data_IF_500645512513
#
_entry.id   IF_500645512513
#
_cell.length_a   1.000
_cell.length_b   1.000
_cell.length_c   1.000
_cell.angle_alpha   90.00
_cell.angle_beta   90.00
_cell.angle_gamma   90.00
#
_symmetry.space_group_name_H-M   'P 1'
#
loop_
_entity.id
_entity.type
_entity.pdbx_description
1 polymer ?
#
# COMPACT_ATOMS: atom_id res chain seq x y z
N UNK A 1 20.69 12.16 10.66
CA UNK A 1 20.43 13.11 9.98
C UNK A 1 20.16 12.67 8.43
N UNK A 2 18.71 12.28 8.72
CA UNK A 2 17.91 12.26 7.17
C UNK A 2 17.50 13.51 6.51
N UNK A 3 18.45 13.85 5.70
CA UNK A 3 17.82 14.46 4.73
C UNK A 3 16.73 14.40 3.53
N UNK A 4 15.74 14.78 4.16
CA UNK A 4 14.46 14.60 3.19
C UNK A 4 14.21 15.74 2.33
N UNK A 5 14.15 15.93 1.35
CA UNK A 5 13.69 17.04 0.86
C UNK A 5 12.65 17.72 1.22
N UNK A 6 12.98 18.74 1.13
CA UNK A 6 11.89 19.80 2.31
C UNK A 6 10.45 19.75 1.88
N UNK A 7 9.75 18.75 1.57
CA UNK A 7 8.49 19.11 0.73
C UNK A 7 7.66 17.64 1.70
N UNK A 8 6.24 17.84 2.42
CA UNK A 8 5.72 16.59 2.84
C UNK A 8 5.73 15.42 2.08
N UNK A 9 5.83 14.09 2.29
CA UNK A 9 5.40 13.31 1.41
C UNK A 9 4.02 13.39 1.37
N UNK A 10 4.29 12.25 0.19
CA UNK A 10 2.21 12.49 -1.22
C UNK A 10 1.96 11.56 -0.33
N UNK A 11 0.77 11.52 0.37
CA UNK A 11 -0.29 10.75 1.23
C UNK A 11 -1.03 9.27 -0.49
N UNK A 12 -1.11 8.66 -0.17
CA UNK A 12 -1.59 7.65 -1.10
C UNK A 12 -2.11 6.45 -0.20
N UNK A 13 -3.24 6.22 -1.38
CA UNK A 13 -3.93 4.76 -1.03
C UNK A 13 -3.97 4.02 -2.37
N UNK A 14 -4.26 2.47 -1.89
CA UNK A 14 -4.06 1.74 -3.02
C UNK A 14 -5.66 1.16 -3.05
N UNK A 15 -6.48 0.95 -4.21
CA UNK A 15 -7.76 0.60 -4.65
C UNK A 15 -7.39 -0.19 -5.67
N UNK A 16 -7.66 -1.62 -4.70
CA UNK A 16 -7.86 -2.63 -5.36
C UNK A 16 -6.47 -3.58 -5.63
N UNK A 17 -6.59 -5.09 -5.21
CA UNK A 17 -5.37 -6.07 -5.46
C UNK A 17 -5.57 -7.18 -6.46
N UNK A 18 -6.27 -7.52 -7.27
CA UNK A 18 -6.79 -8.51 -8.05
C UNK A 18 -5.63 -8.53 -9.12
N UNK A 19 -5.23 -6.82 -9.86
CA UNK A 19 -4.42 -7.02 -10.90
C UNK A 19 -2.75 -7.84 -10.15
N UNK A 20 -2.17 -8.30 -11.33
CA UNK A 20 -0.90 -9.11 -10.81
C UNK A 20 0.12 -8.06 -10.17
N UNK A 21 0.09 -6.78 -11.24
CA UNK A 21 0.71 -5.79 -10.12
C UNK A 21 0.94 -5.25 -9.05
N UNK A 22 -0.39 -5.26 -8.30
CA UNK A 22 -1.10 -4.51 -7.60
C UNK A 22 0.23 -4.59 -6.39
N UNK A 23 0.27 -5.85 -5.93
CA UNK A 23 1.41 -6.16 -4.58
C UNK A 23 2.76 -5.25 -4.98
N UNK A 24 3.09 -5.26 -6.25
CA UNK A 24 4.48 -4.87 -6.46
C UNK A 24 4.66 -3.40 -6.58
N UNK A 25 3.27 -2.68 -7.00
CA UNK A 25 3.11 -1.18 -6.73
C UNK A 25 3.18 -0.87 -5.21
N UNK A 26 2.70 -1.53 -4.59
CA UNK A 26 2.13 -1.34 -3.14
C UNK A 26 3.83 -1.37 -2.29
N UNK A 27 4.11 -2.39 -3.00
CA UNK A 27 5.84 -2.61 -2.55
C UNK A 27 6.62 -0.92 -3.37
N UNK A 28 6.71 -0.70 -4.07
CA UNK A 28 7.23 0.68 -4.38
C UNK A 28 7.10 1.88 -3.87
N UNK A 29 5.43 2.03 -3.20
CA UNK A 29 5.21 3.09 -2.70
C UNK A 29 5.36 2.92 -1.42
N UNK A 30 5.86 1.34 -0.21
CA UNK A 30 6.16 1.49 0.76
C UNK A 30 7.56 1.66 0.52
N UNK A 31 8.47 1.15 0.15
CA UNK A 31 9.67 1.40 -0.32
C UNK A 31 10.48 3.56 -0.57
N UNK A 32 9.33 3.89 -0.91
CA UNK A 32 9.12 5.18 -1.07
C UNK A 32 9.48 6.03 0.11
N UNK A 33 10.27 7.12 0.20
CA UNK A 33 10.05 7.94 1.30
C UNK A 33 10.09 9.15 1.15
N UNK A 34 9.35 9.55 -0.24
CA UNK A 34 8.41 10.07 -0.72
C UNK A 34 6.72 10.37 -0.92
N UNK A 35 6.41 8.66 -0.20
CA UNK A 35 4.98 8.36 -0.40
C UNK A 35 4.97 8.06 0.94
N UNK A 36 3.17 8.45 1.88
CA UNK A 36 2.89 7.54 3.22
C UNK A 36 1.91 7.26 2.46
N UNK A 37 1.70 6.02 2.60
CA UNK A 37 0.75 4.68 2.19
C UNK A 37 -0.23 5.04 3.62
N UNK A 38 -1.68 5.72 3.14
CA UNK A 38 -2.11 6.01 4.13
C UNK A 38 -3.71 4.55 4.21
N UNK A 39 -3.48 3.93 3.20
CA UNK A 39 -4.75 2.69 3.16
C UNK A 39 -4.81 1.65 1.93
N UNK A 40 -5.63 0.81 2.17
CA UNK A 40 -5.71 -0.12 0.48
C UNK A 40 -6.97 -0.82 1.22
N UNK A 41 -7.70 -0.48 0.22
CA UNK A 41 -9.63 -0.68 -0.28
C UNK A 41 -9.41 -1.85 -1.06
N UNK A 42 -10.32 -3.15 -1.02
CA UNK A 42 -10.66 -3.88 -1.70
C UNK A 42 -12.13 -3.58 -1.71
N UNK A 43 -12.90 -3.61 -2.91
CA UNK A 43 -14.32 -3.71 -3.17
C UNK A 43 -15.23 -4.89 -2.95
N UNK A 44 -14.19 -6.09 -3.13
CA UNK A 44 -14.14 -7.70 -3.48
C UNK A 44 -14.31 -8.19 -1.70
N UNK A 45 -15.40 -8.54 -0.69
CA UNK A 45 -14.15 -8.73 0.45
C UNK A 45 -14.16 -9.98 0.98
N UNK A 46 -14.19 -11.16 -0.27
CA UNK A 46 -13.61 -12.55 -0.54
C UNK A 46 -12.34 -12.80 -0.72
N UNK A 47 -12.08 -11.37 -1.52
CA UNK A 47 -10.90 -11.37 -2.11
C UNK A 47 -10.22 -10.56 -0.89
N UNK A 48 -10.79 -9.59 -0.24
CA UNK A 48 -9.78 -9.06 1.21
C UNK A 48 -9.27 -10.16 2.02
N UNK A 49 -10.03 -11.14 2.16
CA UNK A 49 -10.18 -11.48 3.38
C UNK A 49 -8.89 -12.82 2.82
N UNK A 50 -8.81 -12.99 1.55
CA UNK A 50 -7.92 -13.98 0.71
C UNK A 50 -6.89 -13.14 1.18
N UNK A 51 -6.27 -11.91 1.41
CA UNK A 51 -4.98 -11.16 1.16
C UNK A 51 -4.61 -10.57 2.64
N UNK A 52 -5.45 -10.48 2.99
CA UNK A 52 -5.12 -9.55 4.53
C UNK A 52 -4.69 -10.77 5.45
N UNK A 53 -4.60 -11.82 5.52
CA UNK A 53 -3.79 -13.31 5.70
C UNK A 53 -3.09 -13.72 5.02
N UNK A 54 -1.91 -12.74 3.87
CA UNK A 54 -1.59 -13.44 3.27
C UNK A 54 0.01 -12.38 3.56
N UNK A 55 0.85 -13.49 3.99
CA UNK A 55 2.62 -12.79 3.91
C UNK A 55 2.83 -11.99 2.28
N UNK A 56 3.06 -10.61 2.52
CA UNK A 56 2.81 -9.52 1.06
C UNK A 56 2.91 -8.63 1.64
N UNK A 57 2.63 -7.33 0.84
CA UNK A 57 2.64 -5.88 1.04
C UNK A 57 1.18 -5.47 1.35
N UNK A 58 0.35 -6.53 1.10
CA UNK A 58 -1.13 -6.44 1.23
C UNK A 58 -1.56 -6.10 3.15
N UNK A 59 -0.19 -6.79 3.55
CA UNK A 59 -0.78 -7.54 5.19
C UNK A 59 0.29 -5.82 6.24
N UNK A 60 0.90 -5.63 5.58
CA UNK A 60 1.76 -4.07 5.98
C UNK A 60 1.01 -2.77 6.05
N UNK A 61 -0.29 -2.84 5.79
CA UNK A 61 -1.10 -1.65 5.28
C UNK A 61 -2.40 -1.36 6.25
N UNK A 62 -2.89 -0.51 6.56
CA UNK A 62 -4.11 -0.32 7.07
C UNK A 62 -5.35 -0.40 6.02
N UNK A 63 -6.47 -1.68 6.41
CA UNK A 63 -8.00 -1.19 5.55
C UNK A 63 -8.66 -0.26 6.13
N UNK A 64 -8.75 0.43 5.09
CA UNK A 64 -9.87 1.17 4.80
C UNK A 64 -11.30 1.59 3.87
#
# INVERSE_FOLDING_TARGET
MTVGNGAEPIRMAQYGTKHGHAAGKLQAMLDSQDVEVVGLFEPDSERRAEVEGSGGPFGQVRWI
#
